data_IF_830982340863
#
_entry.id   IF_830982340863
#
_cell.length_a   1.000
_cell.length_b   1.000
_cell.length_c   1.000
_cell.angle_alpha   90.00
_cell.angle_beta   90.00
_cell.angle_gamma   90.00
#
_symmetry.space_group_name_H-M   'P 1'
#
loop_
_entity.id
_entity.type
_entity.pdbx_description
1 polymer ?
#
# COMPACT_ATOMS: atom_id res chain seq x y z
N UNK A 1 3.13 -16.41 0.90
CA UNK A 1 1.83 -15.89 1.17
C UNK A 1 1.04 -15.17 0.33
N UNK A 2 -0.16 -14.40 0.35
CA UNK A 2 -1.21 -14.28 -0.60
C UNK A 2 -1.17 -12.75 0.36
N UNK A 3 -1.13 -11.80 -0.43
CA UNK A 3 -1.35 -10.41 -0.34
C UNK A 3 -2.60 -10.04 -0.99
N UNK A 4 -3.44 -9.37 0.01
CA UNK A 4 -4.83 -8.42 0.02
C UNK A 4 -4.65 -7.20 0.25
N UNK A 5 -4.94 -6.23 -0.91
CA UNK A 5 -4.74 -5.07 -1.26
C UNK A 5 -6.48 -4.41 -1.25
N UNK A 6 -6.36 -3.31 -0.68
CA UNK A 6 -7.38 -2.77 -0.81
C UNK A 6 -7.84 -1.68 -1.80
N UNK A 7 -7.05 -1.16 -2.48
CA UNK A 7 -7.14 0.01 -3.33
C UNK A 7 -5.14 -0.04 -3.72
N UNK A 8 -5.02 0.28 -5.06
CA UNK A 8 -3.92 0.93 -5.37
C UNK A 8 -3.79 1.94 -6.58
N UNK A 9 -3.80 3.39 -6.24
CA UNK A 9 -3.47 4.39 -7.12
C UNK A 9 -2.69 5.14 -7.38
N UNK A 10 -2.12 5.68 -8.18
CA UNK A 10 -1.33 7.23 -8.31
C UNK A 10 -1.55 8.08 -8.11
N UNK A 11 -0.68 9.29 -6.60
CA UNK A 11 -0.99 10.22 -6.60
C UNK A 11 0.32 10.68 -5.74
N UNK A 12 -0.04 11.93 -5.32
CA UNK A 12 1.22 12.92 -4.36
C UNK A 12 1.02 12.36 -3.07
N UNK A 13 2.48 11.89 -2.38
CA UNK A 13 2.17 11.71 -1.19
C UNK A 13 1.65 13.03 -0.46
N UNK A 14 0.77 12.89 0.84
CA UNK A 14 0.56 14.21 1.16
C UNK A 14 1.45 14.11 2.27
N UNK A 15 2.10 13.58 2.88
CA UNK A 15 2.65 13.22 4.49
C UNK A 15 4.07 13.12 4.60
N UNK A 16 4.62 14.08 5.33
CA UNK A 16 6.13 13.10 5.84
C UNK A 16 6.96 13.68 5.19
N UNK A 17 8.09 13.58 5.57
CA UNK A 17 9.51 13.60 4.41
C UNK A 17 9.57 13.60 2.78
N UNK A 18 8.28 12.83 2.45
CA UNK A 18 7.82 12.48 0.72
C UNK A 18 6.87 13.54 0.33
N UNK A 19 6.28 14.41 1.20
CA UNK A 19 5.32 15.45 0.70
C UNK A 19 5.29 15.49 -0.40
N UNK A 20 4.75 15.88 -1.17
CA UNK A 20 5.02 16.57 -2.74
C UNK A 20 5.07 15.16 -3.82
N UNK A 21 6.11 14.96 -3.15
CA UNK A 21 6.19 13.20 -4.33
C UNK A 21 5.25 12.13 -4.80
N UNK A 22 5.51 12.20 -6.33
CA UNK A 22 4.53 10.96 -6.66
C UNK A 22 4.62 10.02 -6.51
N UNK A 23 3.78 8.95 -6.18
CA UNK A 23 4.14 7.95 -5.78
C UNK A 23 2.50 7.26 -5.93
N UNK A 24 2.76 5.70 -6.26
CA UNK A 24 1.99 4.61 -6.39
C UNK A 24 1.04 4.33 -4.51
N UNK A 25 0.44 4.69 -4.30
CA UNK A 25 0.34 3.88 -2.96
C UNK A 25 -0.56 2.69 -3.52
N UNK A 26 0.09 1.54 -1.94
CA UNK A 26 -0.25 0.27 -2.54
C UNK A 26 -0.65 0.30 -0.93
N UNK A 27 -2.61 0.00 -0.48
CA UNK A 27 -2.92 0.13 0.69
C UNK A 27 -3.60 -1.54 0.86
N UNK A 28 -2.71 -2.03 1.92
CA UNK A 28 -2.86 -3.68 2.03
C UNK A 28 -4.41 -3.79 2.50
N UNK A 29 -5.03 -4.96 3.06
CA UNK A 29 -6.01 -4.69 3.94
C UNK A 29 -6.27 -5.28 5.36
N UNK A 30 -6.92 -4.50 6.08
CA UNK A 30 -6.28 -5.15 7.71
C UNK A 30 -5.54 -4.41 8.21
N UNK A 31 -5.74 -4.46 9.84
CA UNK A 31 -4.95 -3.82 10.24
C UNK A 31 -5.08 -4.66 12.12
N UNK A 32 -3.69 -4.36 12.60
CA UNK A 32 -3.96 -5.00 14.18
C UNK A 32 -4.93 -4.72 15.48
N UNK A 33 -4.54 -2.92 14.95
CA UNK A 33 -4.95 -2.34 15.98
C UNK A 33 -6.52 -1.87 16.13
N UNK A 34 -7.35 -2.07 14.86
CA UNK A 34 -8.76 -1.98 14.78
C UNK A 34 -9.07 -2.89 13.63
N UNK A 35 -10.38 -3.46 13.24
CA UNK A 35 -10.95 -4.39 12.65
C UNK A 35 -11.47 -3.75 11.32
N UNK A 36 -11.38 -2.41 11.50
CA UNK A 36 -12.21 -1.57 10.59
C UNK A 36 -13.61 -1.67 10.29
N UNK A 37 -14.01 -1.99 11.44
CA UNK A 37 -15.56 -1.95 11.54
C UNK A 37 -15.77 -1.36 12.58
N UNK A 38 -17.11 -0.26 12.17
CA UNK A 38 -17.21 0.80 13.15
C UNK A 38 -17.75 0.22 14.59
N UNK A 39 -18.61 -0.29 14.52
CA UNK A 39 -19.41 -1.71 15.59
C UNK A 39 -17.67 -1.58 16.54
N UNK A 40 -16.87 -2.16 16.13
CA UNK A 40 -15.52 -2.28 16.76
C UNK A 40 -15.23 -1.05 17.39
N UNK A 41 -15.15 0.15 17.00
CA UNK A 41 -14.56 0.88 16.54
C UNK A 41 -13.95 1.63 18.51
N UNK A 42 -14.85 1.74 19.20
CA UNK A 42 -14.65 2.04 20.89
C UNK A 42 -14.47 1.18 21.45
N UNK A 43 -14.23 -0.06 21.45
CA UNK A 43 -13.52 -1.04 21.93
C UNK A 43 -12.01 -1.64 21.42
N UNK A 44 -11.51 -0.77 20.31
CA UNK A 44 -10.09 -0.94 19.67
C UNK A 44 -9.06 -0.22 20.26
N UNK A 45 -8.02 -0.63 19.83
CA UNK A 45 -6.41 -0.31 20.40
C UNK A 45 -6.69 1.40 19.71
N UNK A 46 -6.12 1.40 18.42
CA UNK A 46 -6.62 2.47 17.32
C UNK A 46 -8.19 3.35 17.58
N UNK A 47 -8.55 4.08 18.04
CA UNK A 47 -9.55 4.47 17.83
C UNK A 47 -10.02 5.77 16.95
N UNK A 48 -9.51 6.56 16.68
CA UNK A 48 -9.30 7.76 15.42
C UNK A 48 -8.85 7.50 13.98
N UNK A 49 -8.81 6.27 13.68
CA UNK A 49 -8.78 5.96 12.06
C UNK A 49 -9.40 6.69 11.11
N UNK A 50 -9.41 7.20 10.11
CA UNK A 50 -9.79 8.20 8.70
C UNK A 50 -10.01 7.05 7.87
N UNK A 51 -9.29 5.86 7.67
CA UNK A 51 -8.96 5.12 6.47
C UNK A 51 -9.65 3.68 6.83
N UNK A 52 -10.76 3.38 4.92
CA UNK A 52 -11.28 2.48 4.87
C UNK A 52 -9.71 1.00 4.69
N UNK A 53 -10.25 0.21 5.31
CA UNK A 53 -8.57 -0.87 5.05
C UNK A 53 -9.80 -2.22 5.03
N UNK A 54 -10.92 -2.27 4.88
CA UNK A 54 -11.60 -3.60 5.52
C UNK A 54 -11.83 -4.07 3.57
N UNK A 55 -11.31 -5.17 3.29
CA UNK A 55 -12.00 -6.32 2.39
C UNK A 55 -10.88 -5.44 1.00
N UNK A 56 -11.14 -5.93 -0.64
CA UNK A 56 -11.12 -5.99 -1.77
C UNK A 56 -11.32 -4.81 -2.25
N UNK A 57 -10.81 -3.23 -2.41
CA UNK A 57 -12.10 -2.14 -2.85
C UNK A 57 -12.40 -2.03 -4.59
N UNK A 58 -12.77 -1.59 -5.20
CA UNK A 58 -13.25 -1.85 -7.03
C UNK A 58 -11.19 -1.68 -7.66
N UNK A 59 -10.07 -0.92 -7.06
CA UNK A 59 -9.19 -0.66 -7.55
C UNK A 59 -8.25 -1.42 -6.35
N UNK A 60 -8.50 -2.55 -6.14
CA UNK A 60 -7.80 -3.79 -4.75
C UNK A 60 -7.57 -4.67 -5.64
N UNK A 61 -6.95 -5.73 -5.42
CA UNK A 61 -7.14 -7.07 -5.55
C UNK A 61 -6.68 -7.98 -4.43
N UNK A 62 -6.42 -9.24 -4.87
CA UNK A 62 -5.31 -10.46 -3.99
C UNK A 62 -4.08 -10.91 -4.85
N UNK A 63 -3.47 -11.42 -4.54
CA UNK A 63 -2.04 -11.52 -5.38
C UNK A 63 -1.17 -12.90 -4.71
N UNK A 64 -1.38 -13.63 -5.31
CA UNK A 64 -0.68 -15.05 -4.96
C UNK A 64 0.97 -14.76 -4.49
N UNK A 65 1.29 -13.85 -5.66
CA UNK A 65 2.95 -13.71 -5.38
C UNK A 65 3.34 -12.76 -5.23
N UNK A 66 4.85 -12.30 -4.86
CA UNK A 66 5.43 -10.98 -4.74
C UNK A 66 5.30 -10.16 -6.25
N UNK A 67 5.54 -10.84 -7.05
CA UNK A 67 5.52 -10.81 -8.78
C UNK A 67 4.12 -10.27 -9.29
N UNK A 68 2.96 -10.51 -8.97
CA UNK A 68 1.93 -10.66 -9.09
C UNK A 68 1.63 -9.13 -8.91
N UNK A 69 2.04 -8.54 -7.27
CA UNK A 69 1.33 -8.01 -6.55
C UNK A 69 2.44 -6.49 -6.61
N UNK A 70 3.65 -6.38 -7.22
CA UNK A 70 4.30 -5.78 -7.90
C UNK A 70 4.30 -5.43 -9.27
N UNK A 71 3.71 -6.26 -9.95
CA UNK A 71 3.38 -5.89 -11.91
C UNK A 71 1.92 -5.29 -11.49
N UNK A 72 1.32 -5.42 -10.25
CA UNK A 72 -0.35 -4.56 -10.54
C UNK A 72 0.25 -3.14 -9.86
N UNK A 73 1.21 -2.72 -8.60
CA UNK A 73 1.36 -1.79 -8.51
C UNK A 73 2.34 -1.04 -9.52
N UNK A 74 3.22 -1.57 -10.40
CA UNK A 74 3.89 -1.00 -11.39
C UNK A 74 3.02 -0.24 -12.77
N UNK A 75 1.48 -1.36 -12.49
CA UNK A 75 0.59 -0.68 -13.90
C UNK A 75 -0.41 0.49 -13.57
N UNK A 76 -0.07 1.12 -12.06
CA UNK A 76 -0.36 2.15 -11.94
C UNK A 76 0.55 3.35 -11.84
N UNK A 77 2.00 2.94 -11.99
CA UNK A 77 2.90 4.17 -12.46
C UNK A 77 2.92 4.71 -13.98
N UNK A 78 2.66 5.80 -14.86
CA UNK A 78 2.69 6.29 -15.79
C UNK A 78 3.59 5.65 -16.41
N UNK A 79 3.11 5.38 -17.41
CA UNK A 79 3.76 4.50 -18.73
C UNK A 79 5.27 5.80 -18.94
N UNK A 80 4.98 6.82 -19.16
CA UNK A 80 5.87 7.49 -19.57
C UNK A 80 6.76 8.31 -18.12
N UNK A 81 7.88 8.23 -17.47
CA UNK A 81 8.54 7.99 -16.57
C UNK A 81 9.70 9.18 -17.45
N UNK A 82 10.07 10.60 -16.60
CA UNK A 82 10.75 11.47 -17.27
C UNK A 82 12.38 10.91 -16.95
N UNK A 83 13.29 11.21 -17.44
CA UNK A 83 14.32 10.66 -17.24
C UNK A 83 15.03 11.08 -15.71
N UNK A 84 15.57 10.16 -15.04
CA UNK A 84 16.31 10.81 -13.54
C UNK A 84 15.18 10.81 -12.44
N UNK A 85 13.60 10.61 -12.75
CA UNK A 85 12.26 10.07 -11.57
C UNK A 85 12.60 8.53 -11.96
N UNK A 86 13.05 8.49 -10.25
CA UNK A 86 12.92 7.27 -9.19
C UNK A 86 11.13 6.85 -8.75
N UNK A 87 10.66 6.19 -9.60
CA UNK A 87 9.17 5.51 -9.25
C UNK A 87 9.61 5.40 -7.55
N UNK A 88 8.34 6.17 -6.82
CA UNK A 88 8.00 5.50 -5.59
C UNK A 88 6.79 4.90 -4.96
N UNK A 89 7.01 3.63 -4.65
CA UNK A 89 5.46 3.14 -4.02
C UNK A 89 5.28 3.49 -2.66
N UNK A 90 4.22 3.50 -1.89
CA UNK A 90 4.17 3.89 -0.55
C UNK A 90 3.07 2.63 -0.21
N UNK A 91 3.70 1.62 0.60
CA UNK A 91 3.35 0.66 1.60
C UNK A 91 2.41 0.71 2.72
N UNK A 92 1.47 0.39 2.68
CA UNK A 92 0.24 1.65 3.75
C UNK A 92 -0.63 0.25 4.19
N UNK A 93 -1.79 0.78 4.89
CA UNK A 93 -2.94 0.28 4.93
C UNK A 93 -3.26 -0.81 5.43
N UNK A 94 -4.33 -2.08 6.59
CA UNK A 94 -4.52 -1.25 7.41
C UNK A 94 -3.23 -0.87 8.47
N UNK A 95 -2.45 -2.03 8.46
CA UNK A 95 -0.68 -2.44 8.72
C UNK A 95 -0.18 -3.37 8.22
N UNK A 96 0.16 -2.02 7.03
CA UNK A 96 0.81 -3.35 6.20
C UNK A 96 1.96 -3.94 6.76
N UNK A 97 2.89 -4.30 7.20
CA UNK A 97 3.19 -5.06 7.56
C UNK A 97 3.35 -6.30 8.20
N UNK A 98 1.56 -6.52 8.71
CA UNK A 98 1.13 -7.74 8.40
C UNK A 98 1.32 -8.33 7.09
N UNK A 99 1.89 -8.02 5.93
CA UNK A 99 1.58 -8.90 4.77
C UNK A 99 2.68 -8.73 4.18
N UNK A 100 3.25 -7.29 4.09
CA UNK A 100 4.54 -6.89 3.46
C UNK A 100 5.86 -7.53 3.59
N UNK A 101 6.49 -8.50 3.20
CA UNK A 101 7.22 -9.20 3.50
C UNK A 101 8.85 -8.90 2.11
N UNK A 102 9.98 -9.47 2.52
CA UNK A 102 10.97 -9.74 1.94
C UNK A 102 10.76 -10.03 0.56
N UNK A 103 10.09 -11.09 0.17
CA UNK A 103 9.76 -11.24 -1.35
C UNK A 103 9.04 -10.05 -1.72
N UNK A 104 8.01 -9.62 -0.74
CA UNK A 104 6.97 -8.02 -2.08
C UNK A 104 7.94 -6.86 -1.74
N UNK A 105 9.21 -6.72 -1.47
CA UNK A 105 10.52 -6.10 -1.34
C UNK A 105 11.26 -5.98 -2.55
N UNK A 106 11.72 -7.10 -2.21
CA UNK A 106 12.60 -7.20 -3.40
C UNK A 106 12.13 -7.35 -4.91
N UNK A 107 10.81 -7.14 -5.24
CA UNK A 107 9.71 -7.40 -6.07
C UNK A 107 9.38 -6.12 -6.62
N UNK A 108 9.12 -4.85 -5.58
CA UNK A 108 8.94 -3.78 -6.01
C UNK A 108 10.28 -3.18 -6.30
N UNK A 109 11.41 -3.17 -5.72
CA UNK A 109 12.99 -2.63 -6.00
C UNK A 109 13.10 -3.17 -7.48
N UNK A 110 12.91 -4.90 -7.95
CA UNK A 110 12.80 -5.72 -9.64
C UNK A 110 12.37 -4.56 -9.94
N UNK A 111 11.03 -3.71 -9.62
CA UNK A 111 10.06 -3.60 -11.12
C UNK A 111 10.63 -2.04 -10.83
N UNK A 112 11.71 -1.46 -9.90
CA UNK A 112 12.33 -0.23 -10.57
C UNK A 112 11.87 0.68 -9.14
N UNK A 113 11.19 0.33 -8.13
CA UNK A 113 10.56 1.65 -7.26
C UNK A 113 11.49 1.65 -6.05
N UNK A 114 11.43 2.55 -5.42
CA UNK A 114 11.45 3.04 -4.26
C UNK A 114 10.19 2.45 -3.06
N UNK A 115 10.64 2.15 -2.09
CA UNK A 115 9.59 1.24 -1.41
C UNK A 115 9.56 2.55 0.08
N UNK A 116 8.42 3.39 0.46
CA UNK A 116 8.61 3.90 1.72
C UNK A 116 7.12 2.53 2.21
N UNK A 117 7.11 2.83 4.11
CA UNK A 117 6.41 2.30 4.34
C UNK A 117 5.57 3.26 5.47
N UNK A 118 4.68 3.30 5.78
CA UNK A 118 3.20 4.08 6.91
C UNK A 118 2.60 2.86 7.72
N UNK A 119 3.43 2.92 8.43
CA UNK A 119 3.50 1.72 9.80
C UNK A 119 2.93 2.40 11.32
N UNK A 120 2.18 1.58 11.57
CA UNK A 120 1.58 2.37 12.98
C UNK A 120 2.09 2.19 14.35
#
# INVERSE_FOLDING_TARGET
MAYTVKECFYTLQGEGLNAGRAAVFCRFSGCNLWTGREADREKAVCTFCDTDFVGVGPDGGKFATAADLAAFVKRRWPAETPAGVRPLVVCTGGEPLLQLDEAAVAALHAAGFEVAVETN
#
